data_IF_890355920346
#
_entry.id   IF_890355920346
#
_cell.length_a   1.000
_cell.length_b   1.000
_cell.length_c   1.000
_cell.angle_alpha   90.00
_cell.angle_beta   90.00
_cell.angle_gamma   90.00
#
_symmetry.space_group_name_H-M   'P 1'
#
loop_
_entity.id
_entity.type
_entity.pdbx_description
1 polymer ?
#
# COMPACT_ATOMS: atom_id res chain seq x y z
N UNK A 1 -3.19 24.34 -8.95
CA UNK A 1 -2.93 23.31 -8.06
C UNK A 1 -1.81 22.26 -8.44
N UNK A 2 -3.18 21.08 -8.83
CA UNK A 2 -2.71 20.17 -9.64
C UNK A 2 -2.13 20.38 -10.96
N UNK A 3 -1.92 21.50 -12.07
CA UNK A 3 -1.15 21.64 -13.00
C UNK A 3 0.16 22.42 -12.28
N UNK A 4 0.48 22.78 -11.19
CA UNK A 4 1.78 23.20 -10.39
C UNK A 4 2.55 22.44 -9.54
N UNK A 5 1.71 21.70 -9.27
CA UNK A 5 2.38 19.90 -8.93
C UNK A 5 3.44 19.25 -9.87
N UNK A 6 2.09 19.49 -11.21
CA UNK A 6 2.72 18.31 -12.37
C UNK A 6 3.94 19.30 -12.86
N UNK A 7 3.98 20.13 -12.88
CA UNK A 7 5.08 20.78 -13.93
C UNK A 7 6.52 21.57 -12.59
N UNK A 8 6.12 21.39 -11.46
CA UNK A 8 7.17 21.16 -10.22
C UNK A 8 7.98 19.71 -10.28
N UNK A 9 6.85 18.89 -10.33
CA UNK A 9 7.61 17.56 -10.65
C UNK A 9 8.52 17.08 -12.02
N UNK A 10 7.87 17.53 -12.60
CA UNK A 10 8.92 17.55 -14.49
C UNK A 10 9.85 18.09 -14.08
N UNK A 11 10.08 19.39 -13.20
CA UNK A 11 11.61 19.86 -13.24
C UNK A 11 12.43 18.75 -12.47
N UNK A 12 12.01 18.43 -10.99
CA UNK A 12 12.38 17.53 -9.97
C UNK A 12 13.00 16.36 -10.94
N UNK A 13 11.91 15.83 -11.83
CA UNK A 13 12.14 14.63 -12.36
C UNK A 13 13.68 14.50 -12.92
N UNK A 14 13.51 15.43 -13.71
CA UNK A 14 14.57 15.57 -14.73
C UNK A 14 16.07 15.61 -13.98
N UNK A 15 16.08 16.09 -12.81
CA UNK A 15 17.33 16.77 -12.02
C UNK A 15 17.64 14.96 -11.53
N UNK A 16 16.57 14.38 -11.27
CA UNK A 16 16.58 13.22 -10.11
C UNK A 16 16.40 11.99 -10.66
N UNK A 17 15.79 12.07 -12.37
CA UNK A 17 15.38 10.45 -13.48
C UNK A 17 14.53 9.98 -12.50
N UNK A 18 13.65 10.37 -11.87
CA UNK A 18 12.36 10.18 -11.45
C UNK A 18 11.20 9.27 -12.77
N UNK A 19 10.53 8.64 -12.05
CA UNK A 19 8.99 7.51 -12.40
C UNK A 19 8.58 8.83 -13.64
N UNK A 20 7.20 8.43 -14.25
CA UNK A 20 6.88 9.45 -14.45
C UNK A 20 5.51 9.64 -13.77
N UNK A 21 5.13 11.00 -14.08
CA UNK A 21 3.41 11.41 -12.61
C UNK A 21 2.72 10.36 -12.66
N UNK A 22 2.52 9.61 -14.30
CA UNK A 22 0.84 9.12 -13.81
C UNK A 22 1.55 7.69 -13.01
N UNK A 23 2.94 7.53 -12.70
CA UNK A 23 3.03 6.02 -11.84
C UNK A 23 2.48 6.29 -10.31
N UNK A 24 2.51 7.81 -9.88
CA UNK A 24 2.27 8.25 -8.28
C UNK A 24 0.69 8.33 -8.54
N UNK A 25 -0.30 8.44 -9.94
CA UNK A 25 -1.62 8.75 -9.24
C UNK A 25 -2.46 8.01 -8.51
N UNK A 26 -2.19 6.96 -8.00
CA UNK A 26 -2.63 6.02 -6.77
C UNK A 26 -2.62 6.79 -5.74
N UNK A 27 -1.59 7.96 -5.65
CA UNK A 27 -1.28 8.18 -4.06
C UNK A 27 -1.53 9.66 -3.83
N UNK A 28 -2.67 9.98 -4.77
CA UNK A 28 -3.72 11.52 -4.28
C UNK A 28 -2.99 12.51 -4.92
N UNK A 29 -1.67 12.45 -4.95
CA UNK A 29 -0.66 13.86 -5.30
C UNK A 29 -1.47 14.86 -5.56
N UNK A 30 -2.48 14.80 -6.71
CA UNK A 30 -2.75 15.95 -7.10
C UNK A 30 -3.59 16.98 -6.06
N UNK A 31 -3.56 16.58 -5.33
CA UNK A 31 -4.34 17.01 -3.75
C UNK A 31 -3.18 17.92 -2.99
N UNK A 32 -1.83 17.58 -2.94
CA UNK A 32 -0.93 18.84 -2.76
C UNK A 32 -1.16 20.16 -2.86
N UNK A 33 -1.26 21.04 -1.64
CA UNK A 33 -1.30 22.02 -1.49
C UNK A 33 0.00 22.65 -1.77
N UNK A 34 1.20 21.86 -0.82
CA UNK A 34 2.61 22.57 -0.65
C UNK A 34 3.44 22.17 -1.58
N UNK A 35 4.21 23.26 -2.64
CA UNK A 35 5.35 22.85 -3.60
C UNK A 35 6.31 22.77 -3.61
N UNK A 36 6.99 23.47 -2.00
CA UNK A 36 8.55 23.87 -1.75
C UNK A 36 9.44 22.61 -1.30
N UNK A 37 8.29 21.23 -0.57
CA UNK A 37 8.99 20.32 -0.20
C UNK A 37 8.33 18.86 -0.82
N UNK A 38 8.10 19.36 -1.83
CA UNK A 38 7.11 17.98 -2.78
C UNK A 38 7.41 16.42 -3.00
N UNK A 39 8.82 16.34 -3.16
CA UNK A 39 8.91 15.14 -2.71
C UNK A 39 8.98 14.64 -1.58
N UNK A 40 9.16 14.69 0.08
CA UNK A 40 8.78 14.99 1.12
C UNK A 40 7.65 14.67 1.19
N UNK A 41 6.07 15.40 0.49
CA UNK A 41 4.83 15.26 0.59
C UNK A 41 4.91 13.55 -0.68
N UNK A 42 5.46 13.84 -1.41
CA UNK A 42 4.90 12.26 -2.29
C UNK A 42 5.65 11.40 -1.51
N UNK A 43 6.79 11.46 -0.57
CA UNK A 43 7.01 10.26 0.25
C UNK A 43 6.44 10.00 1.42
N UNK A 44 5.34 10.98 1.82
CA UNK A 44 4.55 11.23 2.86
C UNK A 44 3.14 10.36 2.36
N UNK A 45 2.31 10.77 1.11
CA UNK A 45 1.44 10.31 0.61
C UNK A 45 1.77 8.75 -0.13
N UNK A 46 2.83 8.04 -0.27
CA UNK A 46 3.52 6.52 -0.44
C UNK A 46 3.28 6.65 1.15
N UNK A 47 3.80 7.12 2.07
CA UNK A 47 3.82 6.46 3.86
C UNK A 47 2.31 5.74 4.25
N UNK A 48 1.39 6.94 3.98
CA UNK A 48 0.00 6.61 4.03
C UNK A 48 -0.57 5.17 3.42
N UNK A 49 -0.23 5.37 1.79
CA UNK A 49 -0.82 4.00 1.53
C UNK A 49 -0.22 3.28 1.88
N UNK A 50 1.23 2.89 2.51
CA UNK A 50 1.90 1.93 3.17
C UNK A 50 1.07 1.69 4.20
N UNK A 51 1.09 2.56 5.31
CA UNK A 51 0.38 2.27 6.49
C UNK A 51 -0.97 1.43 6.63
N UNK A 52 -1.76 1.80 5.79
CA UNK A 52 -3.06 1.05 5.00
C UNK A 52 -2.90 -0.19 4.60
N UNK A 53 -2.31 -0.51 3.89
CA UNK A 53 -1.75 -1.65 3.71
C UNK A 53 -0.88 -2.63 4.81
N UNK A 54 -0.01 -2.14 5.85
CA UNK A 54 0.43 -2.88 6.59
C UNK A 54 -0.45 -3.18 7.84
N UNK A 55 -1.45 -2.18 7.69
CA UNK A 55 -2.55 -2.31 8.72
C UNK A 55 -3.04 -3.53 8.55
N UNK A 56 -4.30 -3.77 7.47
CA UNK A 56 -4.44 -4.81 6.82
C UNK A 56 -3.74 -5.94 7.02
N UNK A 57 -2.85 -6.28 6.76
CA UNK A 57 -1.68 -7.29 6.41
C UNK A 57 -1.39 -8.02 8.30
N UNK A 58 -1.48 -6.50 8.82
CA UNK A 58 -1.06 -7.18 10.32
C UNK A 58 -2.20 -7.68 11.26
N UNK A 59 -3.37 -7.91 10.97
CA UNK A 59 -4.21 -8.25 11.24
C UNK A 59 -4.60 -9.22 10.90
N UNK A 60 -4.73 -9.68 8.94
CA UNK A 60 -4.56 -10.84 8.64
C UNK A 60 -3.30 -12.53 9.40
N UNK A 61 -2.37 -11.82 10.14
CA UNK A 61 -1.60 -12.40 10.15
C UNK A 61 -1.62 -12.76 12.10
N UNK A 62 -1.60 -11.77 12.89
CA UNK A 62 -2.55 -11.23 13.95
C UNK A 62 -4.04 -10.86 14.38
N UNK A 63 -4.37 -12.20 14.01
CA UNK A 63 -6.18 -11.10 14.19
C UNK A 63 -6.41 -10.90 15.66
N UNK A 64 -6.71 -9.97 16.67
CA UNK A 64 -7.40 -9.65 16.85
C UNK A 64 -8.35 -10.29 17.27
N UNK A 65 -9.24 -10.25 18.79
CA UNK A 65 -10.27 -10.26 18.92
C UNK A 65 -11.53 -9.99 18.07
N UNK A 66 -11.51 -9.06 17.33
CA UNK A 66 -12.62 -8.62 16.39
C UNK A 66 -12.76 -9.90 15.36
N UNK A 67 -14.18 -9.88 15.05
CA UNK A 67 -14.58 -11.30 14.30
C UNK A 67 -14.35 -10.85 13.02
N UNK A 68 -13.80 -9.86 12.49
CA UNK A 68 -13.81 -9.77 10.94
C UNK A 68 -12.58 -10.27 11.01
N UNK A 69 -11.40 -9.96 11.70
CA UNK A 69 -10.27 -10.12 11.53
C UNK A 69 -10.03 -12.01 12.20
N UNK A 70 -10.51 -11.90 12.92
CA UNK A 70 -10.95 -13.94 13.36
C UNK A 70 -11.17 -14.61 12.02
N UNK A 71 -12.25 -14.34 11.12
CA UNK A 71 -12.60 -14.91 10.05
C UNK A 71 -11.45 -14.68 9.50
N UNK A 72 -11.13 -13.61 8.51
CA UNK A 72 -10.40 -13.05 7.80
C UNK A 72 -9.09 -13.86 7.69
N UNK A 73 -8.50 -13.61 8.54
CA UNK A 73 -7.01 -14.94 8.79
C UNK A 73 -7.59 -16.38 8.91
N UNK A 74 -8.63 -16.79 8.64
CA UNK A 74 -8.75 -18.23 8.28
C UNK A 74 -9.28 -18.64 6.81
N UNK A 75 -8.87 -17.62 6.09
CA UNK A 75 -9.36 -17.52 4.45
C UNK A 75 -7.67 -18.21 3.83
N UNK A 76 -6.93 -17.63 4.18
CA UNK A 76 -5.51 -18.43 3.92
C UNK A 76 -5.06 -19.80 5.05
N UNK A 77 -4.66 -20.80 4.01
CA UNK A 77 -3.82 -22.02 4.97
C UNK A 77 -2.60 -21.65 5.11
N UNK A 78 -1.85 -22.57 5.92
CA UNK A 78 -0.57 -22.26 6.45
C UNK A 78 0.43 -21.90 5.26
N UNK A 79 0.37 -22.67 4.54
CA UNK A 79 1.30 -22.40 3.04
C UNK A 79 1.22 -20.78 2.27
N UNK A 80 -0.21 -20.18 2.58
CA UNK A 80 -0.62 -18.84 1.82
C UNK A 80 -0.30 -18.21 2.70
N UNK A 81 -0.48 -18.09 4.16
CA UNK A 81 -0.11 -17.26 5.73
C UNK A 81 1.49 -17.10 4.92
N UNK A 82 2.52 -18.00 4.57
CA UNK A 82 3.65 -17.30 4.40
C UNK A 82 3.68 -16.27 2.94
N UNK A 83 2.85 -16.50 2.24
CA UNK A 83 3.08 -15.49 1.27
C UNK A 83 2.58 -14.21 2.04
N UNK A 84 1.50 -14.22 2.53
CA UNK A 84 0.91 -12.79 3.24
C UNK A 84 2.24 -12.11 3.92
N UNK A 85 2.94 -13.18 4.76
CA UNK A 85 3.97 -12.84 5.92
C UNK A 85 4.76 -12.02 4.86
N UNK A 86 5.20 -12.78 3.54
CA UNK A 86 6.64 -12.31 2.75
C UNK A 86 6.28 -10.56 2.09
N UNK A 87 4.88 -10.51 1.77
CA UNK A 87 4.14 -9.27 1.29
C UNK A 87 4.62 -8.31 2.27
N UNK A 88 4.04 -8.56 4.04
CA UNK A 88 4.11 -7.88 4.58
C UNK A 88 5.45 -7.58 5.34
N UNK A 89 6.34 -8.44 5.28
CA UNK A 89 7.82 -7.74 5.01
C UNK A 89 8.29 -6.98 4.57
N UNK A 90 7.98 -6.97 3.10
CA UNK A 90 8.14 -5.97 2.23
C UNK A 90 7.46 -4.28 1.93
N UNK A 91 5.97 -4.62 2.42
CA UNK A 91 5.21 -3.23 3.54
C UNK A 91 6.14 -2.77 4.55
N UNK A 92 6.79 -3.42 5.48
CA UNK A 92 7.57 -3.31 6.67
C UNK A 92 8.68 -2.59 6.05
N UNK A 93 9.62 -3.36 5.33
CA UNK A 93 10.77 -2.65 4.89
C UNK A 93 11.06 -0.83 3.94
N UNK A 94 9.45 -0.89 3.02
CA UNK A 94 9.40 0.27 2.53
C UNK A 94 9.03 1.06 3.81
N UNK A 95 8.01 0.88 4.47
CA UNK A 95 7.52 2.26 5.73
C UNK A 95 9.03 2.41 6.63
N UNK A 96 9.72 1.53 6.93
CA UNK A 96 11.14 1.83 7.88
C UNK A 96 12.06 3.02 6.96
N UNK A 97 12.11 2.60 5.27
CA UNK A 97 12.69 2.98 4.50
C UNK A 97 12.46 4.47 4.04
N UNK A 98 11.15 4.53 4.38
CA UNK A 98 10.00 6.40 4.44
C UNK A 98 10.74 6.68 5.82
N UNK A 99 10.22 6.01 6.80
CA UNK A 99 10.84 6.92 7.65
C UNK A 99 12.33 6.94 8.20
N UNK A 100 13.35 6.15 7.91
CA UNK A 100 14.69 6.40 7.20
C UNK A 100 14.98 8.08 6.72
N UNK A 101 14.18 8.07 5.48
CA UNK A 101 14.23 9.24 4.67
C UNK A 101 14.06 10.43 5.08
N UNK A 102 12.93 10.28 5.62
CA UNK A 102 11.77 11.02 6.60
C UNK A 102 13.07 12.16 8.16
N UNK A 103 13.73 11.48 8.35
CA UNK A 103 14.75 12.22 9.32
C UNK A 103 15.92 12.89 8.74
N UNK A 104 16.15 12.39 7.93
CA UNK A 104 16.86 13.05 7.23
C UNK A 104 16.43 14.17 6.20
N UNK A 105 15.32 14.13 5.61
CA UNK A 105 14.82 15.09 4.89
C UNK A 105 15.35 15.51 3.88
N UNK A 106 16.34 15.17 2.89
CA UNK A 106 17.13 15.13 2.15
C UNK A 106 16.81 15.17 0.52
N UNK A 107 16.38 15.79 -0.49
CA UNK A 107 16.07 16.48 -1.74
C UNK A 107 16.42 14.39 -2.38
N UNK A 108 17.60 14.24 -2.54
CA UNK A 108 18.04 13.33 -2.96
C UNK A 108 17.51 12.05 -2.30
N UNK A 109 17.26 11.82 -1.12
CA UNK A 109 17.09 10.82 -0.70
C UNK A 109 15.56 10.70 -0.61
N UNK A 110 15.18 11.33 -0.55
CA UNK A 110 13.41 11.39 -1.07
C UNK A 110 13.23 11.12 -2.58
N UNK A 111 13.84 11.38 -3.14
CA UNK A 111 13.91 10.89 -4.83
C UNK A 111 14.34 9.82 -5.07
N UNK A 112 15.73 9.13 -4.37
CA UNK A 112 16.12 7.74 -4.50
C UNK A 112 15.20 7.12 -3.85
N UNK A 113 14.47 7.56 -2.57
CA UNK A 113 13.14 6.58 -2.09
C UNK A 113 12.20 6.39 -3.14
N UNK A 114 11.37 7.22 -3.48
CA UNK A 114 10.33 7.29 -4.45
C UNK A 114 11.02 6.34 -5.64
N UNK A 115 12.05 6.46 -6.34
CA UNK A 115 12.34 5.83 -7.78
C UNK A 115 12.01 4.04 -6.96
N UNK A 116 13.01 3.80 -5.95
CA UNK A 116 13.17 2.46 -5.67
C UNK A 116 11.92 1.76 -5.04
N UNK A 117 10.92 2.35 -3.94
CA UNK A 117 9.54 1.96 -4.41
C UNK A 117 8.96 1.74 -5.06
N UNK A 118 8.46 3.26 -6.44
CA UNK A 118 7.36 2.63 -7.58
C UNK A 118 8.12 1.45 -8.45
N UNK A 119 9.41 1.50 -8.14
CA UNK A 119 10.09 -0.19 -9.19
C UNK A 119 9.39 -0.89 -8.79
N UNK A 120 9.66 -1.17 -7.15
CA UNK A 120 9.01 -2.72 -6.66
C UNK A 120 7.57 -2.67 -6.47
N UNK A 121 6.94 -1.07 -6.26
CA UNK A 121 5.30 -1.32 -6.15
C UNK A 121 4.67 -1.98 -7.22
N UNK A 122 5.03 -1.93 -7.87
CA UNK A 122 4.37 -2.78 -9.58
C UNK A 122 4.56 -4.15 -9.40
N UNK A 123 4.99 -5.12 -8.70
CA UNK A 123 4.90 -6.20 -8.07
C UNK A 123 4.43 -6.24 -7.17
N UNK A 124 4.52 -5.75 -5.90
CA UNK A 124 3.89 -5.24 -4.57
C UNK A 124 2.61 -5.45 -4.79
N UNK A 125 2.11 -4.22 -5.60
CA UNK A 125 0.95 -4.34 -5.68
C UNK A 125 -0.26 -5.19 -6.17
N UNK A 126 -0.19 -5.84 -7.09
CA UNK A 126 -0.41 -7.38 -7.76
C UNK A 126 -0.60 -8.52 -6.85
N UNK A 127 0.30 -8.40 -5.84
CA UNK A 127 0.26 -9.62 -4.90
C UNK A 127 -0.67 -8.99 -3.75
N UNK A 128 -0.46 -7.61 -3.38
CA UNK A 128 -1.61 -6.99 -2.41
C UNK A 128 -3.21 -7.01 -2.87
N UNK A 129 -3.08 -7.04 -4.09
CA UNK A 129 -4.46 -7.12 -4.81
C UNK A 129 -5.37 -8.36 -4.46
N UNK A 130 -4.27 -9.60 -5.12
CA UNK A 130 -4.78 -10.52 -4.69
C UNK A 130 -4.87 -11.36 -3.55
N UNK A 131 -4.59 -10.63 -2.54
CA UNK A 131 -4.30 -11.30 -1.04
C UNK A 131 -6.15 -10.99 -0.68
N UNK A 132 -5.89 -9.33 -1.20
CA UNK A 132 -7.16 -8.90 -0.71
C UNK A 132 -8.50 -9.02 -1.30
N UNK A 133 -8.44 -9.29 -2.11
CA UNK A 133 -9.47 -9.84 -3.44
C UNK A 133 -9.93 -11.16 -3.10
N UNK A 134 -8.74 -11.98 -2.03
CA UNK A 134 -9.50 -13.58 -1.84
C UNK A 134 -10.15 -13.42 -0.80
N UNK A 135 -9.68 -11.96 0.37
CA UNK A 135 -10.52 -12.07 1.74
C UNK A 135 -12.04 -11.59 1.15
N UNK A 136 -12.29 -10.56 0.47
CA UNK A 136 -13.33 -10.03 0.07
C UNK A 136 -14.07 -11.29 -0.62
N UNK A 137 -13.65 -12.23 -1.32
CA UNK A 137 -14.21 -12.99 -2.27
C UNK A 137 -14.75 -14.13 -0.99
N UNK A 138 -14.05 -14.27 0.48
CA UNK A 138 -15.28 -15.23 0.98
C UNK A 138 -16.09 -14.85 1.78
N UNK A 139 -16.04 -13.68 1.81
CA UNK A 139 -17.41 -12.81 2.78
C UNK A 139 -18.48 -12.80 1.36
N UNK A 140 -18.68 -13.71 0.00
CA UNK A 140 -19.17 -13.35 -0.41
C UNK A 140 -19.77 -14.73 -0.60
N UNK A 141 -18.42 -16.17 -0.55
CA UNK A 141 -19.07 -17.32 -0.92
C UNK A 141 -19.82 -18.16 0.43
N UNK A 142 -19.35 -17.56 1.48
CA UNK A 142 -19.73 -17.93 2.82
C UNK A 142 -21.89 -17.73 3.23
N UNK A 143 -22.00 -16.52 2.61
CA UNK A 143 -23.39 -15.96 2.41
C UNK A 143 -24.23 -16.89 1.28
N UNK A 144 -23.39 -17.81 0.11
CA UNK A 144 -23.88 -18.51 -0.82
C UNK A 144 -24.27 -19.87 -0.17
N UNK A 145 -23.57 -20.33 0.71
CA UNK A 145 -23.79 -21.40 1.52
C UNK A 145 -24.37 -22.03 2.81
N UNK A 146 -24.68 -20.52 3.33
CA UNK A 146 -25.38 -19.91 4.81
C UNK A 146 -27.18 -20.06 4.02
N UNK A 147 -27.47 -19.67 2.52
CA UNK A 147 -28.44 -19.52 2.20
C UNK A 147 -29.09 -20.65 1.75
N UNK A 148 -28.43 -21.80 1.86
CA UNK A 148 -28.65 -22.90 0.97
C UNK A 148 -29.24 -23.90 2.54
N UNK A 149 -28.38 -23.16 3.78
CA UNK A 149 -28.80 -24.48 4.68
C UNK A 149 -30.48 -23.43 5.67
N UNK A 150 -30.68 -22.39 4.77
CA UNK A 150 -32.19 -21.58 5.52
C UNK A 150 -33.10 -22.36 5.46
N UNK A 151 -33.33 -23.71 5.41
CA UNK A 151 -34.59 -24.75 4.93
C UNK A 151 -34.36 -25.23 6.30
N UNK A 152 -34.59 -25.35 7.23
CA UNK A 152 -34.78 -25.52 8.78
C UNK A 152 -34.81 -24.93 9.58
N UNK A 153 -36.32 -24.55 9.71
CA UNK A 153 -36.95 -23.87 10.38
C UNK A 153 -38.55 -23.48 10.08
#
# INVERSE_FOLDING_TARGET
MADEVRKRYEELKKRHKLPKFEELEGFQISDLEETEFLLSEIRGKIGERLDACREFFSELLNPDTDPANMYESRVFSDAEKKEVFDVFKRLMFWTRASLEVSISNEEAANAEFIKGFLEEWKGLKTKLEEIIASVKNSWEKESEETEKLGYFG
#
